data_IF_287967285144
#
_entry.id   IF_287967285144
#
_cell.length_a   1.000
_cell.length_b   1.000
_cell.length_c   1.000
_cell.angle_alpha   90.00
_cell.angle_beta   90.00
_cell.angle_gamma   90.00
#
_symmetry.space_group_name_H-M   'P 1'
#
loop_
_entity.id
_entity.type
_entity.pdbx_description
1 polymer ?
#
# COMPACT_ATOMS: atom_id res chain seq x y z
N UNK A 1 0.95 11.95 -4.28
CA UNK A 1 1.12 11.59 -5.57
C UNK A 1 0.74 13.42 -6.40
N UNK A 2 0.97 12.33 -7.70
CA UNK A 2 0.93 14.13 -8.68
C UNK A 2 -0.46 14.93 -8.65
N UNK A 3 -0.20 15.76 -8.98
CA UNK A 3 -1.46 16.91 -9.04
C UNK A 3 -2.46 16.69 -9.88
N UNK A 4 -2.37 15.86 -10.94
CA UNK A 4 -3.47 15.55 -11.46
C UNK A 4 -4.34 13.83 -10.84
N UNK A 5 -4.42 13.16 -10.31
CA UNK A 5 -4.52 12.10 -9.80
C UNK A 5 -5.47 12.45 -9.10
N UNK A 6 -7.05 12.19 -9.22
CA UNK A 6 -8.21 12.27 -8.71
C UNK A 6 -9.20 11.87 -8.03
N UNK A 7 -8.30 9.90 -7.51
CA UNK A 7 -9.02 9.28 -6.40
C UNK A 7 -8.35 10.09 -5.60
N UNK A 8 -8.90 9.69 -4.08
CA UNK A 8 -8.22 10.06 -2.88
C UNK A 8 -9.09 9.03 -1.85
N UNK A 9 -8.54 8.02 -1.04
CA UNK A 9 -7.32 7.60 -1.00
C UNK A 9 -6.70 6.65 -2.02
N UNK A 10 -5.48 6.67 -2.64
CA UNK A 10 -5.50 6.01 -4.07
C UNK A 10 -5.38 4.58 -3.23
N UNK A 11 -5.35 3.52 -4.48
CA UNK A 11 -5.59 2.08 -4.48
C UNK A 11 -4.86 1.39 -3.60
N UNK A 12 -3.56 1.78 -3.45
CA UNK A 12 -2.38 1.35 -2.98
C UNK A 12 -2.84 1.85 -0.96
N UNK A 13 -3.22 2.71 -0.95
CA UNK A 13 -3.56 3.02 0.41
C UNK A 13 -4.95 2.56 0.95
N UNK A 14 -6.24 2.21 0.06
CA UNK A 14 -7.14 1.70 0.69
C UNK A 14 -6.78 -0.31 0.87
N UNK A 15 -5.96 -0.54 -0.17
CA UNK A 15 -5.08 -1.96 -0.21
C UNK A 15 -4.49 -2.09 1.15
N UNK A 16 -3.45 -1.07 1.87
CA UNK A 16 -2.76 -0.99 3.00
C UNK A 16 -3.79 -0.93 3.90
N UNK A 17 -5.10 -0.70 4.04
CA UNK A 17 -5.84 -0.29 4.97
C UNK A 17 -6.73 -1.47 5.51
N UNK A 18 -7.00 -2.24 4.10
CA UNK A 18 -7.48 -3.88 4.64
C UNK A 18 -6.93 -4.38 4.79
N UNK A 19 -5.51 -4.30 4.94
CA UNK A 19 -4.48 -5.81 5.09
C UNK A 19 -4.22 -5.08 6.76
N UNK A 20 -4.42 -3.93 7.08
CA UNK A 20 -4.73 -3.68 8.65
C UNK A 20 -5.67 -3.71 8.81
N UNK A 21 -6.69 -3.74 8.23
CA UNK A 21 -8.45 -4.50 9.00
C UNK A 21 -8.15 -5.94 9.54
N UNK A 22 -7.33 -6.94 8.24
CA UNK A 22 -7.72 -8.17 8.36
C UNK A 22 -6.40 -8.16 9.56
N UNK A 23 -5.21 -8.08 9.55
CA UNK A 23 -4.26 -8.06 10.73
C UNK A 23 -5.02 -7.84 12.27
N UNK A 24 -5.85 -6.50 12.67
CA UNK A 24 -6.44 -6.51 13.63
C UNK A 24 -7.54 -7.27 14.43
N UNK A 25 -8.38 -8.15 13.18
CA UNK A 25 -9.44 -8.58 12.96
C UNK A 25 -10.44 -7.57 13.22
N UNK A 26 -10.55 -6.58 12.89
CA UNK A 26 -11.10 -5.70 12.97
C UNK A 26 -11.15 -4.39 11.64
N UNK A 27 -12.74 -4.09 11.60
CA UNK A 27 -13.08 -2.66 10.67
C UNK A 27 -12.89 -1.39 11.25
N UNK A 28 -11.87 -0.67 11.11
CA UNK A 28 -11.64 0.30 11.98
C UNK A 28 -12.06 1.78 11.08
N UNK A 29 -13.05 2.17 11.73
CA UNK A 29 -13.14 3.66 10.78
C UNK A 29 -12.40 4.20 10.41
N UNK A 30 -12.48 4.82 8.67
CA UNK A 30 -11.60 5.56 8.23
C UNK A 30 -11.97 7.42 8.50
N UNK A 31 -11.09 8.09 8.50
CA UNK A 31 -11.39 9.72 9.00
C UNK A 31 -10.33 10.11 7.88
N UNK A 32 -11.09 10.57 6.88
CA UNK A 32 -9.87 10.94 5.62
C UNK A 32 -9.61 12.59 5.91
N UNK A 33 -9.03 12.98 6.39
CA UNK A 33 -8.45 14.40 6.47
C UNK A 33 -9.17 14.70 7.96
N UNK A 34 -8.53 15.76 8.95
CA UNK A 34 -8.98 16.57 9.93
C UNK A 34 -8.67 18.03 9.86
N UNK A 35 -10.12 18.34 10.16
CA UNK A 35 -9.83 19.94 9.97
C UNK A 35 -10.33 20.47 11.26
N UNK A 36 -9.92 21.75 11.75
CA UNK A 36 -10.55 22.39 12.94
C UNK A 36 -10.25 21.52 14.05
N UNK A 37 -11.34 21.78 14.70
CA UNK A 37 -11.23 21.23 16.32
C UNK A 37 -11.88 19.74 16.35
N UNK A 38 -11.14 18.99 15.96
CA UNK A 38 -11.91 17.44 15.30
C UNK A 38 -10.75 16.42 16.03
N UNK A 39 -11.34 16.35 17.25
CA UNK A 39 -9.99 15.42 18.05
C UNK A 39 -10.53 13.87 17.93
N UNK A 40 -9.21 12.92 18.03
CA UNK A 40 -9.44 11.37 17.94
C UNK A 40 -10.49 10.59 18.30
N UNK A 41 -10.73 9.89 17.84
CA UNK A 41 -12.26 9.12 18.96
C UNK A 41 -11.79 7.48 18.43
N UNK A 42 -12.06 6.89 19.65
CA UNK A 42 -12.25 5.72 19.19
C UNK A 42 -10.82 4.79 18.30
N UNK A 43 -11.12 3.61 18.08
CA UNK A 43 -10.05 3.08 17.02
C UNK A 43 -9.91 3.42 15.75
N UNK A 44 -10.81 4.50 15.50
CA UNK A 44 -10.09 5.02 13.89
C UNK A 44 -8.88 5.36 13.60
N UNK A 45 -8.65 5.09 11.64
CA UNK A 45 -7.32 5.16 11.29
C UNK A 45 -7.91 7.02 10.46
N UNK A 46 -6.70 7.53 11.13
CA UNK A 46 -6.57 9.06 10.12
C UNK A 46 -6.08 8.64 9.02
N UNK A 47 -6.28 9.19 7.81
CA UNK A 47 -5.92 8.86 6.35
C UNK A 47 -6.09 10.58 5.78
N UNK A 48 -4.53 10.25 5.47
CA UNK A 48 -4.71 11.81 4.76
C UNK A 48 -3.87 11.66 3.62
N UNK A 49 -4.49 12.55 2.43
CA UNK A 49 -3.75 12.41 1.16
C UNK A 49 -3.50 13.95 0.71
N UNK A 50 -1.92 13.76 -0.13
CA UNK A 50 -0.98 15.00 -1.02
C UNK A 50 -1.56 14.56 -2.23
N UNK A 51 -1.46 15.86 -2.75
CA UNK A 51 -1.74 15.81 -4.08
C UNK A 51 -1.06 17.41 -4.32
N UNK A 52 0.56 16.84 -5.41
CA UNK A 52 1.47 17.96 -5.08
C UNK A 52 2.49 17.56 -6.49
N UNK A 53 2.84 18.48 -7.18
CA UNK A 53 3.48 18.22 -8.69
C UNK A 53 3.55 17.28 -9.33
N UNK A 54 4.70 16.72 -9.55
CA UNK A 54 4.85 15.35 -10.53
C UNK A 54 5.16 14.36 -9.33
N UNK A 55 4.87 13.97 -8.17
CA UNK A 55 5.07 13.16 -7.54
C UNK A 55 4.55 11.88 -7.58
N UNK A 56 5.24 10.77 -7.88
CA UNK A 56 5.10 9.26 -8.69
C UNK A 56 4.47 8.83 -7.74
N UNK A 57 4.41 8.63 -6.52
CA UNK A 57 3.99 7.81 -5.41
C UNK A 57 4.24 7.71 -3.96
N UNK A 58 4.26 8.23 -2.77
CA UNK A 58 4.81 8.32 -1.78
C UNK A 58 3.79 7.34 -0.73
N UNK A 59 4.49 6.45 -0.02
CA UNK A 59 2.68 5.49 1.31
C UNK A 59 3.82 6.11 2.43
N UNK A 60 3.24 6.70 3.44
CA UNK A 60 3.66 7.03 4.81
C UNK A 60 2.39 5.91 5.84
N UNK A 61 3.14 4.84 6.76
CA UNK A 61 2.19 4.33 7.33
C UNK A 61 2.97 4.77 9.09
N UNK A 62 2.16 5.22 9.36
CA UNK A 62 2.30 5.46 10.94
C UNK A 62 1.76 5.17 12.23
N UNK A 63 2.67 3.91 13.09
CA UNK A 63 1.85 2.86 13.87
C UNK A 63 2.49 3.92 15.60
N UNK A 64 1.48 4.37 16.18
CA UNK A 64 2.10 5.06 16.97
C UNK A 64 1.46 4.48 18.70
N UNK A 65 2.29 3.75 19.72
CA UNK A 65 1.96 3.86 20.63
C UNK A 65 2.10 4.93 22.04
N UNK A 66 2.20 4.42 22.75
CA UNK A 66 2.18 5.92 23.98
C UNK A 66 3.35 6.41 24.02
N UNK A 67 4.63 5.42 24.01
CA UNK A 67 6.00 5.48 24.11
C UNK A 67 6.72 5.23 23.22
N UNK A 68 5.96 4.85 21.91
CA UNK A 68 6.88 4.52 21.00
C UNK A 68 6.21 4.35 19.62
N UNK A 69 7.18 4.65 18.45
CA UNK A 69 6.61 5.25 17.20
C UNK A 69 7.01 4.41 16.24
N UNK A 70 6.62 3.84 15.42
CA UNK A 70 7.42 3.00 13.88
C UNK A 70 6.88 3.50 13.04
N UNK A 71 7.04 4.08 12.08
CA UNK A 71 7.31 4.63 10.39
C UNK A 71 7.57 3.87 9.54
N UNK A 72 6.80 3.72 8.31
CA UNK A 72 6.80 3.44 7.16
C UNK A 72 6.77 3.54 5.88
N UNK A 73 7.96 4.20 5.23
CA UNK A 73 7.82 5.11 4.34
C UNK A 73 8.40 4.40 3.34
N UNK A 74 7.63 4.63 1.74
CA UNK A 74 7.54 3.84 0.40
C UNK A 74 7.57 5.42 -0.43
N UNK A 75 8.73 5.55 -1.02
CA UNK A 75 8.78 6.18 -2.10
C UNK A 75 9.08 5.86 -3.51
N UNK A 76 8.21 6.10 -4.53
CA UNK A 76 8.42 5.18 -5.68
C UNK A 76 8.97 6.57 -6.54
N UNK A 77 11.21 6.30 -7.17
CA UNK A 77 11.56 7.30 -7.68
C UNK A 77 11.09 7.65 -9.03
N UNK A 78 10.04 6.53 -9.54
CA UNK A 78 9.75 6.85 -11.46
C UNK A 78 8.77 6.40 -11.31
N UNK A 79 8.14 5.72 -12.36
CA UNK A 79 6.99 5.01 -13.06
C UNK A 79 7.61 3.91 -13.41
N UNK A 80 8.94 3.58 -13.99
CA UNK A 80 9.20 2.57 -13.99
C UNK A 80 9.96 1.41 -12.92
N UNK A 81 9.60 1.93 -11.47
CA UNK A 81 9.18 0.58 -11.12
C UNK A 81 8.25 -0.18 -10.86
N UNK A 82 6.68 0.54 -11.47
CA UNK A 82 5.20 0.03 -11.74
C UNK A 82 5.85 -0.86 -12.51
N UNK A 83 6.28 -0.46 -14.28
CA UNK A 83 6.23 -1.03 -15.29
C UNK A 83 7.10 -2.14 -15.15
N UNK A 84 8.37 -2.45 -13.86
CA UNK A 84 9.11 -3.38 -13.86
C UNK A 84 8.41 -4.69 -13.21
N UNK A 85 7.34 -3.86 -12.25
CA UNK A 85 6.63 -4.91 -11.58
C UNK A 85 5.41 -5.31 -12.33
N UNK A 86 4.96 -4.65 -13.26
CA UNK A 86 3.95 -5.49 -14.01
C UNK A 86 4.94 -5.92 -15.12
N UNK A 87 5.99 -6.26 -15.49
CA UNK A 87 6.67 -6.76 -16.50
C UNK A 87 6.62 -8.44 -15.95
N UNK A 88 7.43 -8.32 -14.32
CA UNK A 88 7.36 -9.32 -13.30
C UNK A 88 5.82 -10.34 -13.59
N UNK A 89 5.23 -9.84 -12.81
CA UNK A 89 3.66 -10.34 -13.46
C UNK A 89 3.01 -10.63 -14.47
N UNK A 90 3.31 -10.23 -15.84
CA UNK A 90 3.31 -10.51 -17.12
C UNK A 90 3.86 -12.04 -17.40
N UNK A 91 5.46 -12.03 -16.82
CA UNK A 91 5.60 -13.34 -17.04
C UNK A 91 5.36 -14.32 -16.11
N UNK A 92 5.15 -13.77 -15.08
CA UNK A 92 4.50 -14.98 -14.24
C UNK A 92 3.19 -15.79 -14.48
N UNK A 93 2.34 -14.99 -15.29
CA UNK A 93 0.99 -15.20 -15.37
C UNK A 93 0.93 -16.11 -16.44
N UNK A 94 1.95 -16.04 -17.51
CA UNK A 94 2.08 -16.39 -19.01
C UNK A 94 2.43 -17.96 -19.00
N UNK A 95 2.89 -18.78 -17.62
CA UNK A 95 2.64 -20.10 -17.45
C UNK A 95 1.26 -20.24 -16.54
N UNK A 96 0.52 -19.49 -16.61
CA UNK A 96 -0.86 -20.21 -16.19
C UNK A 96 -2.03 -20.31 -16.57
N UNK A 97 -2.70 -21.60 -15.89
CA UNK A 97 -4.36 -21.32 -16.31
C UNK A 97 -5.60 -20.10 -16.45
N UNK A 98 -6.04 -19.97 -16.95
CA UNK A 98 -6.81 -18.29 -17.12
C UNK A 98 -7.66 -18.32 -15.70
N UNK A 99 -7.69 -17.32 -14.89
CA UNK A 99 -8.14 -17.04 -13.85
C UNK A 99 -8.00 -15.81 -13.31
N UNK A 100 -8.63 -15.36 -12.26
CA UNK A 100 -7.86 -14.34 -11.19
C UNK A 100 -6.84 -14.49 -10.59
N UNK A 101 -5.77 -13.85 -10.55
CA UNK A 101 -4.64 -13.60 -9.71
C UNK A 101 -4.07 -12.45 -8.82
N UNK A 102 -3.94 -12.42 -7.88
CA UNK A 102 -3.34 -11.23 -6.73
C UNK A 102 -1.83 -11.06 -7.26
N UNK A 103 -1.41 -10.15 -7.05
CA UNK A 103 0.09 -9.39 -6.72
C UNK A 103 1.03 -10.39 -6.04
N UNK A 104 0.09 -10.40 -4.88
CA UNK A 104 0.82 -10.93 -3.56
C UNK A 104 1.14 -12.68 -3.81
N UNK A 105 0.31 -13.40 -4.68
CA UNK A 105 0.72 -15.01 -4.68
C UNK A 105 1.85 -14.43 -5.87
N UNK A 106 2.68 -13.48 -6.77
CA UNK A 106 3.44 -13.15 -7.98
C UNK A 106 5.05 -13.36 -6.49
N UNK A 107 4.43 -12.51 -5.76
CA UNK A 107 5.65 -12.09 -4.59
C UNK A 107 5.81 -13.67 -3.87
N UNK A 108 4.87 -14.28 -3.01
CA UNK A 108 4.79 -15.42 -2.75
C UNK A 108 6.04 -16.31 -3.43
N UNK A 109 5.65 -16.74 -5.13
CA UNK A 109 6.16 -17.63 -5.65
C UNK A 109 7.87 -17.19 -5.91
N UNK A 110 8.17 -15.43 -5.99
CA UNK A 110 9.46 -15.22 -6.07
C UNK A 110 10.17 -15.61 -5.07
N UNK A 111 9.61 -15.45 -3.43
CA UNK A 111 10.10 -15.27 -2.29
C UNK A 111 10.26 -16.62 -2.17
N UNK A 112 9.84 -17.91 -2.52
CA UNK A 112 10.12 -19.62 -2.27
C UNK A 112 10.95 -19.61 -3.42
N UNK A 113 11.39 -18.81 -4.78
CA UNK A 113 11.97 -19.90 -5.63
C UNK A 113 13.58 -18.75 -4.89
N UNK A 114 13.72 -17.86 -4.08
CA UNK A 114 14.77 -16.94 -4.00
C UNK A 114 15.40 -17.76 -2.74
N UNK A 115 14.17 -18.63 -1.44
CA UNK A 115 14.82 -19.42 -0.81
C UNK A 115 15.73 -20.81 -1.16
N UNK A 116 14.72 -21.48 -2.32
CA UNK A 116 15.60 -22.21 -2.81
C UNK A 116 17.13 -21.75 -3.82
N UNK A 117 17.16 -20.60 -3.87
CA UNK A 117 18.25 -20.63 -5.13
C UNK A 117 19.54 -19.79 -4.05
N UNK A 118 19.28 -19.74 -2.80
CA UNK A 118 19.71 -19.18 -1.81
C UNK A 118 20.96 -20.29 -1.25
N UNK A 119 21.25 -22.15 -1.70
CA UNK A 119 22.05 -22.83 -1.72
C UNK A 119 22.58 -23.11 -2.95
#
# INVERSE_FOLDING_TARGET
HHNGKRDAPSGTALSILDDVDEVRDTEAERVNGRVGEQPREGEEIGVHARRAGDVTGEHEILLAGNDEVLELTHRAGSRGIFAAGALDAAAWLAGRDAGRYDFDEVLDADSDESDTGAH
#
